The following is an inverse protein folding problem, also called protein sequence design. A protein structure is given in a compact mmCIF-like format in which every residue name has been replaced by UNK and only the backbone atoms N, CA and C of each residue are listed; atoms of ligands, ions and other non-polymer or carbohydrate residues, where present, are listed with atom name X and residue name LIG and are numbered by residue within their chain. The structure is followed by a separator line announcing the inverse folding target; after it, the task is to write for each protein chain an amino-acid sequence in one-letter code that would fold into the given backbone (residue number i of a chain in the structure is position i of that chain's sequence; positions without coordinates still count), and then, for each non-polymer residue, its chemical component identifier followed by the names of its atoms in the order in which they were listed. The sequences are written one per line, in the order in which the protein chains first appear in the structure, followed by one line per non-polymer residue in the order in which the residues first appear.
data_IF_365929830343
#
_entry.id   IF_365929830343
#
_cell.length_a   1.000
_cell.length_b   1.000
_cell.length_c   1.000
_cell.angle_alpha   90.00
_cell.angle_beta   90.00
_cell.angle_gamma   90.00
#
_symmetry.space_group_name_H-M   'P 1'
#
loop_
_entity.id
_entity.type
_entity.pdbx_description
1 polymer ?
#
# COMPACT_ATOMS: atom_id res chain seq x y z
N UNK A 1 19.32 -88.10 -39.28
CA UNK A 1 18.33 -86.96 -39.95
C UNK A 1 19.15 -85.84 -40.06
N UNK A 2 19.16 -85.15 -41.63
CA UNK A 2 19.30 -84.27 -41.83
C UNK A 2 18.03 -83.06 -41.54
N UNK A 3 18.99 -82.37 -40.81
CA UNK A 3 18.11 -80.75 -40.41
C UNK A 3 18.27 -79.81 -41.78
N UNK A 4 16.60 -79.83 -42.12
CA UNK A 4 16.20 -79.46 -43.59
C UNK A 4 17.00 -77.54 -43.47
N UNK A 5 17.30 -76.72 -44.15
CA UNK A 5 17.45 -75.21 -44.28
C UNK A 5 15.89 -74.62 -43.26
N UNK A 6 15.20 -75.68 -43.93
CA UNK A 6 13.66 -74.30 -43.24
C UNK A 6 13.41 -74.75 -41.45
N UNK A 7 14.05 -75.60 -40.63
CA UNK A 7 14.34 -75.89 -39.74
C UNK A 7 14.99 -74.86 -38.91
N UNK A 8 16.47 -75.00 -39.72
CA UNK A 8 17.17 -73.88 -39.15
C UNK A 8 16.81 -72.55 -39.11
N UNK A 9 16.01 -71.81 -40.42
CA UNK A 9 15.60 -70.57 -40.40
C UNK A 9 14.47 -70.35 -39.54
N UNK A 10 13.45 -71.36 -39.62
CA UNK A 10 12.68 -71.15 -38.40
C UNK A 10 13.07 -70.89 -36.76
N UNK A 11 13.89 -71.77 -36.23
CA UNK A 11 14.24 -72.00 -35.29
C UNK A 11 15.35 -70.40 -35.20
N UNK A 12 15.97 -69.69 -35.98
CA UNK A 12 16.76 -68.34 -35.93
C UNK A 12 16.05 -67.86 -36.08
N UNK A 13 15.52 -67.36 -37.53
CA UNK A 13 15.18 -65.94 -37.53
C UNK A 13 13.62 -65.94 -36.61
N UNK A 14 12.71 -66.61 -36.30
CA UNK A 14 11.75 -65.92 -35.77
C UNK A 14 11.68 -65.73 -33.87
N UNK A 15 12.73 -66.59 -33.45
CA UNK A 15 12.99 -65.82 -32.06
C UNK A 15 14.22 -64.44 -32.28
N UNK A 16 15.12 -64.72 -33.39
CA UNK A 16 15.54 -63.33 -33.03
C UNK A 16 14.91 -61.96 -33.27
N UNK A 17 14.14 -61.85 -34.67
CA UNK A 17 13.02 -61.05 -34.98
C UNK A 17 11.86 -60.68 -33.70
N UNK A 18 11.44 -61.53 -32.60
CA UNK A 18 10.69 -61.42 -31.45
C UNK A 18 11.40 -60.89 -31.03
N UNK A 19 12.82 -61.27 -30.35
CA UNK A 19 13.72 -60.23 -29.72
C UNK A 19 14.14 -58.97 -29.61
N UNK A 20 14.39 -58.99 -31.38
CA UNK A 20 14.57 -57.65 -32.29
C UNK A 20 13.29 -56.49 -31.65
N UNK A 21 12.46 -56.77 -31.95
CA UNK A 21 10.75 -56.19 -31.32
C UNK A 21 10.71 -56.24 -30.00
N UNK A 22 10.99 -56.93 -29.31
CA UNK A 22 10.96 -56.88 -27.42
C UNK A 22 11.96 -55.37 -27.36
N UNK A 23 13.77 -55.38 -27.88
CA UNK A 23 14.05 -54.62 -27.78
C UNK A 23 13.68 -53.15 -27.98
N UNK A 24 13.19 -53.09 -29.54
CA UNK A 24 12.31 -51.98 -29.84
C UNK A 24 10.76 -51.16 -29.21
N UNK A 25 10.39 -52.21 -28.28
CA UNK A 25 9.69 -51.85 -27.72
C UNK A 25 9.78 -51.47 -26.34
N UNK A 26 11.25 -51.97 -25.48
CA UNK A 26 11.82 -51.43 -24.24
C UNK A 26 12.16 -50.09 -24.70
N UNK A 27 13.19 -50.16 -25.52
CA UNK A 27 13.58 -48.70 -26.11
C UNK A 27 12.52 -47.57 -26.08
N UNK A 28 11.48 -48.01 -26.89
CA UNK A 28 10.12 -46.86 -27.00
C UNK A 28 9.49 -46.62 -25.47
N UNK A 29 9.35 -47.53 -24.63
CA UNK A 29 9.22 -47.18 -23.30
C UNK A 29 9.70 -46.52 -22.44
N UNK A 30 11.35 -46.85 -22.58
CA UNK A 30 12.50 -46.06 -22.24
C UNK A 30 11.87 -44.49 -22.25
N UNK A 31 11.72 -44.06 -23.74
CA UNK A 31 11.50 -42.96 -24.13
C UNK A 31 10.61 -42.22 -23.64
N UNK A 32 9.35 -42.95 -23.69
CA UNK A 32 8.37 -42.81 -23.09
C UNK A 32 8.14 -42.41 -21.62
N UNK A 33 8.79 -43.17 -20.65
CA UNK A 33 9.26 -42.76 -19.64
C UNK A 33 9.73 -41.76 -19.25
N UNK A 34 11.02 -41.26 -19.80
CA UNK A 34 11.39 -40.04 -19.60
C UNK A 34 10.54 -38.97 -19.77
N UNK A 35 10.08 -38.80 -20.86
CA UNK A 35 9.40 -37.60 -21.35
C UNK A 35 7.89 -37.88 -20.31
N UNK A 36 7.37 -38.56 -19.57
CA UNK A 36 6.40 -38.88 -19.14
C UNK A 36 6.98 -38.36 -17.51
N UNK A 37 8.45 -38.79 -16.89
CA UNK A 37 8.62 -37.92 -15.59
C UNK A 37 9.27 -36.34 -15.92
N UNK A 38 9.24 -36.19 -17.45
CA UNK A 38 10.05 -34.42 -17.13
C UNK A 38 8.42 -34.02 -17.77
N UNK A 39 7.41 -34.24 -18.19
CA UNK A 39 6.10 -33.81 -18.29
C UNK A 39 5.49 -33.75 -16.56
N UNK A 40 5.69 -35.17 -15.77
CA UNK A 40 5.23 -34.75 -14.38
C UNK A 40 6.34 -33.69 -13.53
N UNK A 41 7.51 -33.45 -13.97
CA UNK A 41 8.65 -32.22 -13.27
C UNK A 41 8.09 -31.09 -13.74
N UNK A 42 7.39 -30.93 -14.89
CA UNK A 42 7.22 -29.68 -15.34
C UNK A 42 5.80 -29.43 -14.78
N UNK A 43 5.02 -30.04 -14.76
CA UNK A 43 3.69 -29.51 -14.60
C UNK A 43 3.86 -29.24 -12.91
N UNK A 44 4.31 -29.69 -12.05
CA UNK A 44 4.70 -29.78 -10.60
C UNK A 44 5.41 -28.47 -10.21
N UNK A 45 6.31 -28.05 -11.33
CA UNK A 45 6.89 -26.92 -10.97
C UNK A 45 6.20 -25.91 -11.53
N UNK A 46 4.96 -26.14 -12.28
CA UNK A 46 4.18 -24.58 -12.94
C UNK A 46 2.74 -24.75 -11.87
N UNK A 47 2.50 -25.74 -10.81
CA UNK A 47 1.82 -26.10 -9.85
C UNK A 47 2.25 -25.15 -8.64
N UNK A 48 3.55 -25.49 -8.90
CA UNK A 48 4.41 -24.62 -7.61
C UNK A 48 4.56 -23.10 -7.41
N UNK A 49 4.42 -22.83 -9.53
CA UNK A 49 4.98 -21.21 -9.53
C UNK A 49 3.23 -20.58 -9.45
N UNK A 50 2.05 -21.89 -9.38
CA UNK A 50 0.68 -21.30 -9.84
C UNK A 50 0.59 -20.40 -8.01
N UNK A 51 0.95 -21.32 -7.06
CA UNK A 51 1.02 -21.67 -6.15
C UNK A 51 1.24 -20.00 -5.16
N UNK A 52 2.59 -20.50 -5.35
CA UNK A 52 3.37 -18.94 -5.19
C UNK A 52 2.95 -18.03 -5.96
N UNK A 53 2.20 -17.65 -7.04
CA UNK A 53 1.51 -16.48 -7.47
C UNK A 53 0.46 -16.03 -6.50
N UNK A 54 -0.58 -17.25 -6.36
CA UNK A 54 -1.77 -16.63 -5.57
C UNK A 54 -1.29 -16.25 -4.15
N UNK A 55 0.19 -17.00 -3.61
CA UNK A 55 0.43 -16.35 -1.93
C UNK A 55 0.37 -14.95 -2.39
N UNK A 56 1.42 -14.91 -3.37
CA UNK A 56 1.96 -13.31 -3.39
C UNK A 56 0.52 -12.78 -3.65
N UNK A 57 -0.34 -12.70 -4.31
CA UNK A 57 -1.87 -12.18 -4.41
C UNK A 57 -2.61 -11.95 -3.11
N UNK A 58 -2.21 -13.40 -2.59
CA UNK A 58 -2.54 -13.04 -0.90
C UNK A 58 -2.74 -12.18 -0.26
N UNK A 59 -1.28 -12.16 -0.02
CA UNK A 59 -0.42 -11.12 0.72
C UNK A 59 -0.95 -9.96 0.03
N UNK A 60 -0.93 -9.71 -0.76
CA UNK A 60 -1.38 -8.48 -1.46
C UNK A 60 -2.41 -7.79 -1.22
N UNK A 61 -3.81 -8.74 -1.39
CA UNK A 61 -4.79 -8.22 -0.67
C UNK A 61 -5.16 -8.06 0.66
N UNK A 62 -4.36 -8.61 1.43
CA UNK A 62 -4.37 -8.45 2.95
C UNK A 62 -3.92 -7.26 3.29
N UNK A 63 -2.44 -6.78 2.26
CA UNK A 63 -2.12 -5.44 3.03
C UNK A 63 -2.83 -4.36 2.15
N UNK A 64 -3.73 -4.46 1.38
CA UNK A 64 -4.98 -3.62 0.87
C UNK A 64 -6.16 -3.87 1.76
N UNK A 65 -6.25 -4.47 2.44
CA UNK A 65 -7.77 -4.34 3.58
C UNK A 65 -7.01 -4.29 5.11
N UNK A 66 -5.80 -4.39 5.06
CA UNK A 66 -5.32 -3.36 6.14
C UNK A 66 -4.92 -1.92 6.09
N UNK A 67 -5.04 -1.45 4.96
CA UNK A 67 -4.73 0.11 4.68
C UNK A 67 -5.58 0.64 4.45
N UNK A 68 -7.30 -0.59 3.61
CA UNK A 68 -8.22 0.42 3.78
C UNK A 68 -8.68 0.86 5.14
N UNK A 69 -8.89 -0.27 5.97
CA UNK A 69 -9.36 -0.31 7.80
C UNK A 69 -8.28 0.78 8.89
N UNK A 70 -7.21 1.20 8.38
CA UNK A 70 -6.40 2.07 8.69
C UNK A 70 -6.82 3.56 8.12
N UNK A 71 -7.24 3.74 6.75
CA UNK A 71 -7.35 4.87 6.18
C UNK A 71 -8.60 5.49 6.73
N UNK A 72 -9.56 4.25 7.13
CA UNK A 72 -10.78 4.41 7.69
C UNK A 72 -10.54 5.20 9.28
N UNK A 73 -9.30 4.85 10.03
CA UNK A 73 -9.20 4.96 11.23
C UNK A 73 -8.87 6.64 11.22
N UNK A 74 -7.97 6.86 10.33
CA UNK A 74 -7.59 8.47 9.89
C UNK A 74 -8.80 9.35 9.57
N UNK A 75 -9.36 8.58 8.69
CA UNK A 75 -10.72 9.50 8.51
C UNK A 75 -12.01 9.91 9.51
N UNK A 76 -11.40 8.61 10.27
CA UNK A 76 -12.55 9.19 11.52
C UNK A 76 -11.73 10.46 12.38
N UNK A 77 -10.61 10.27 12.60
CA UNK A 77 -10.02 11.54 13.35
C UNK A 77 -9.81 12.81 12.72
N UNK A 78 -9.87 13.22 11.06
CA UNK A 78 -9.71 14.16 10.73
C UNK A 78 -10.96 14.54 10.81
N UNK A 79 -12.67 13.67 10.41
CA UNK A 79 -13.72 14.10 10.76
C UNK A 79 -13.70 14.92 12.09
N UNK A 80 -13.81 14.49 13.49
CA UNK A 80 -13.83 14.57 14.62
C UNK A 80 -12.78 15.78 15.00
N UNK A 81 -12.03 16.19 14.44
CA UNK A 81 -10.78 16.88 14.90
C UNK A 81 -11.03 18.07 14.10
N UNK A 82 -12.22 18.42 13.46
CA UNK A 82 -12.77 19.60 12.94
C UNK A 82 -13.19 20.59 13.65
N UNK A 83 -12.82 21.45 13.80
CA UNK A 83 -12.67 23.18 14.69
C UNK A 83 -14.34 23.08 14.81
N UNK A 84 -15.36 22.93 15.46
CA UNK A 84 -16.19 23.25 15.51
C UNK A 84 -16.39 24.77 15.91
N UNK A 85 -17.15 25.94 15.13
CA UNK A 85 -16.94 27.02 15.45
C UNK A 85 -17.75 27.44 16.73
N UNK A 86 -18.11 26.86 17.75
CA UNK A 86 -18.06 26.91 19.02
C UNK A 86 -17.63 26.10 19.63
N UNK A 87 -16.40 27.39 20.03
CA UNK A 87 -15.42 26.64 21.55
C UNK A 87 -16.19 26.91 22.59
N UNK A 88 -17.24 25.63 23.18
CA UNK A 88 -17.52 26.04 24.50
C UNK A 88 -16.02 26.49 25.47
N UNK A 89 -16.65 27.86 25.87
CA UNK A 89 -15.11 28.22 27.08
C UNK A 89 -16.10 27.71 28.27
N UNK A 90 -15.84 26.51 28.86
CA UNK A 90 -15.84 25.86 29.53
C UNK A 90 -14.91 26.65 31.08
N UNK A 91 -15.24 27.55 31.64
CA UNK A 91 -14.60 28.05 32.21
C UNK A 91 -15.15 27.21 33.71
N UNK A 92 -13.74 26.82 34.31
CA UNK A 92 -13.71 25.20 35.25
C UNK A 92 -13.21 25.72 36.16
N UNK A 93 -13.95 25.71 37.87
CA UNK A 93 -12.68 25.27 38.93
C UNK A 93 -11.96 24.59 38.79
N UNK A 94 -10.55 25.07 39.26
CA UNK A 94 -9.28 24.36 39.45
C UNK A 94 -9.04 22.89 40.08
N UNK A 95 -10.26 22.45 40.88
CA UNK A 95 -10.59 21.05 41.81
C UNK A 95 -11.24 20.40 41.05
N UNK A 96 -11.12 19.98 39.92
CA UNK A 96 -12.37 18.79 39.49
C UNK A 96 -11.48 17.58 38.91
N UNK A 97 -12.26 16.67 38.72
CA UNK A 97 -11.32 15.51 38.13
C UNK A 97 -11.02 15.76 36.18
N UNK A 98 -9.89 15.34 36.14
CA UNK A 98 -9.29 16.23 34.76
C UNK A 98 -10.45 15.51 33.39
N UNK A 99 -10.92 16.42 32.69
CA UNK A 99 -11.64 16.65 31.57
C UNK A 99 -11.78 15.15 31.12
N UNK A 100 -12.63 14.69 30.52
CA UNK A 100 -13.01 13.29 29.71
C UNK A 100 -12.07 13.13 28.43
N UNK A 101 -10.76 12.78 27.97
CA UNK A 101 -10.45 12.96 26.68
C UNK A 101 -11.26 13.59 25.35
N UNK A 102 -10.96 14.01 25.06
CA UNK A 102 -11.54 14.38 23.60
C UNK A 102 -11.36 13.31 22.67
N UNK A 103 -13.01 12.97 22.13
CA UNK A 103 -12.54 12.07 20.83
C UNK A 103 -11.41 12.19 20.02
N UNK A 104 -10.61 13.52 19.61
CA UNK A 104 -10.05 13.77 18.75
C UNK A 104 -8.53 13.22 19.14
N UNK A 105 -8.75 13.17 20.55
CA UNK A 105 -7.12 13.64 21.12
C UNK A 105 -7.06 11.34 21.53
N UNK A 106 -8.22 11.14 21.80
CA UNK A 106 -8.07 9.64 21.88
C UNK A 106 -7.59 8.53 20.27
N UNK A 107 -8.71 9.09 19.99
CA UNK A 107 -8.94 8.68 17.81
C UNK A 107 -7.14 9.06 17.41
N UNK A 108 -6.82 9.89 18.05
CA UNK A 108 -5.32 10.45 16.98
C UNK A 108 -4.73 9.11 17.93
N UNK A 109 -4.59 9.07 19.71
CA UNK A 109 -3.42 8.39 19.66
C UNK A 109 -4.05 6.70 19.45
N UNK A 110 -5.24 6.23 18.91
CA UNK A 110 -5.51 5.16 18.23
C UNK A 110 -4.68 5.10 16.81
N UNK A 111 -4.88 6.21 16.17
CA UNK A 111 -4.19 6.25 15.22
C UNK A 111 -2.59 6.64 14.87
N UNK A 112 -2.08 7.13 15.78
CA UNK A 112 -0.25 7.09 16.25
C UNK A 112 0.00 5.33 16.72
N UNK A 113 -0.55 4.63 17.29
CA UNK A 113 -0.49 3.41 17.41
C UNK A 113 -1.06 2.45 16.90
N UNK A 114 -1.75 2.49 16.29
CA UNK A 114 -2.31 1.63 14.68
C UNK A 114 -1.15 1.35 13.91
N UNK A 115 -0.68 2.95 13.13
CA UNK A 115 0.21 2.83 12.09
C UNK A 115 1.53 3.53 12.41
N UNK A 116 1.91 3.58 13.65
CA UNK A 116 3.39 3.64 13.79
C UNK A 116 3.72 2.32 14.03
N UNK A 117 3.17 0.56 13.40
CA UNK A 117 3.41 -0.32 13.83
C UNK A 117 2.91 -1.23 13.14
N UNK A 118 2.51 -0.71 11.94
CA UNK A 118 1.55 -1.03 10.72
C UNK A 118 2.71 -1.59 9.77
N UNK A 119 2.66 -2.47 9.07
CA UNK A 119 2.81 -3.15 8.15
C UNK A 119 2.70 -2.70 6.96
N UNK A 120 1.96 -1.76 7.01
CA UNK A 120 1.73 -1.23 5.51
C UNK A 120 2.60 0.03 5.28
N UNK A 121 3.22 -0.06 3.28
CA UNK A 121 3.87 1.27 3.81
C UNK A 121 3.72 2.16 3.53
N UNK A 122 4.51 2.93 4.23
CA UNK A 122 4.06 4.54 4.22
C UNK A 122 3.12 4.90 5.07
N UNK A 123 2.57 4.21 6.26
CA UNK A 123 1.70 3.73 6.83
C UNK A 123 2.07 5.11 7.93
N UNK A 124 3.04 5.17 8.69
CA UNK A 124 3.69 5.66 9.69
C UNK A 124 3.64 7.44 8.71
N UNK A 125 4.17 7.65 7.67
CA UNK A 125 3.92 8.74 6.93
C UNK A 125 3.06 9.63 6.98
N UNK A 126 2.07 8.97 6.64
CA UNK A 126 0.84 8.88 6.02
C UNK A 126 0.12 9.80 7.64
N UNK A 127 0.04 9.14 8.69
CA UNK A 127 0.23 9.69 9.94
C UNK A 127 0.45 10.79 10.31
N UNK A 128 1.87 10.91 9.80
CA UNK A 128 2.65 12.37 10.34
C UNK A 128 2.32 13.27 9.77
N UNK A 129 2.17 12.89 8.10
CA UNK A 129 1.42 14.23 7.13
C UNK A 129 0.13 14.73 8.04
N UNK A 130 -0.52 13.47 8.55
CA UNK A 130 -2.36 13.70 8.77
C UNK A 130 -2.06 14.64 10.11
N UNK A 131 -0.91 14.24 10.84
CA UNK A 131 -0.86 14.94 12.53
C UNK A 131 -0.59 16.53 11.84
N UNK A 132 0.72 16.38 11.10
CA UNK A 132 0.87 17.65 10.46
C UNK A 132 0.11 18.94 10.01
N UNK A 133 -1.03 18.17 9.38
CA UNK A 133 -2.28 19.14 9.21
C UNK A 133 -3.10 19.36 9.19
N UNK A 134 -3.47 18.58 10.28
CA UNK A 134 -4.21 18.81 11.84
C UNK A 134 -4.57 20.58 12.78
N UNK A 135 -5.50 20.87 12.72
CA UNK A 135 -5.30 22.16 13.65
C UNK A 135 -5.07 21.69 15.30
N UNK A 136 -4.00 23.02 15.31
CA UNK A 136 -3.04 22.72 16.41
C UNK A 136 -1.29 21.98 16.14
N UNK A 137 -1.72 21.12 14.61
CA UNK A 137 -0.53 20.59 14.40
C UNK A 137 0.88 22.02 14.32
N UNK A 138 2.08 21.09 13.18
CA UNK A 138 2.93 22.00 12.94
C UNK A 138 2.56 23.13 11.80
N UNK A 139 2.00 22.89 10.58
CA UNK A 139 1.40 23.93 10.12
C UNK A 139 0.69 24.77 10.39
N UNK A 140 -0.05 24.51 11.19
CA UNK A 140 -0.98 26.01 11.46
C UNK A 140 -0.03 26.47 12.89
N UNK A 141 0.98 26.37 13.37
CA UNK A 141 1.76 26.79 13.79
C UNK A 141 2.42 27.72 13.45
N UNK A 142 2.75 28.20 12.36
CA UNK A 142 3.93 28.85 10.93
C UNK A 142 2.31 29.37 10.73
N UNK A 143 2.08 30.57 11.67
CA UNK A 143 0.75 31.71 10.71
C UNK A 143 1.20 32.19 9.62
N UNK A 144 0.58 32.05 8.71
CA UNK A 144 0.85 33.54 7.63
C UNK A 144 -0.01 34.35 8.17
N UNK A 145 0.79 35.82 8.50
CA UNK A 145 0.68 37.20 9.02
C UNK A 145 -0.74 37.60 7.63
N UNK A 146 -1.72 36.73 7.11
CA UNK A 146 -2.90 37.07 6.10
C UNK A 146 -3.45 36.30 7.09
N UNK A 147 -4.68 36.83 7.38
CA UNK A 147 -5.98 35.98 8.29
C UNK A 147 -6.46 35.25 6.79
N UNK A 148 -6.62 35.33 5.64
CA UNK A 148 -7.64 35.24 4.46
C UNK A 148 -7.19 33.80 4.27
N UNK A 149 -5.74 33.47 4.60
CA UNK A 149 -4.77 32.18 4.31
C UNK A 149 -4.73 31.17 4.93
N UNK A 150 -5.32 31.56 6.45
CA UNK A 150 -5.27 30.89 7.31
C UNK A 150 -6.60 30.30 7.33
N UNK A 151 -7.53 31.10 6.34
CA UNK A 151 -9.17 30.40 6.79
C UNK A 151 -9.17 29.20 5.65
N UNK A 152 -8.79 29.59 4.23
CA UNK A 152 -8.24 29.14 2.93
C UNK A 152 -7.40 28.38 3.31
N UNK A 153 -6.82 27.43 3.92
CA UNK A 153 -5.75 26.48 4.65
C UNK A 153 -7.07 25.70 5.70
N UNK A 154 -7.41 26.36 6.47
CA UNK A 154 -8.35 25.88 7.18
C UNK A 154 -9.64 24.82 6.36
N UNK A 155 -9.78 25.84 5.43
CA UNK A 155 -10.87 24.83 4.61
C UNK A 155 -10.64 23.79 3.65
N UNK A 156 -8.99 23.82 3.26
CA UNK A 156 -8.68 22.97 1.82
C UNK A 156 -7.95 22.15 2.63
N UNK A 157 -7.13 21.88 3.96
CA UNK A 157 -6.73 20.94 4.62
C UNK A 157 -7.01 19.72 4.33
N UNK A 158 -7.99 19.48 4.72
CA UNK A 158 -9.01 18.02 5.14
C UNK A 158 -8.99 17.33 3.64
N UNK A 159 -9.33 18.29 2.91
CA UNK A 159 -9.33 17.57 1.11
C UNK A 159 -8.46 17.03 0.70
N UNK A 160 -7.20 17.63 1.18
CA UNK A 160 -5.67 17.57 0.64
C UNK A 160 -5.65 16.07 1.46
N UNK A 161 -6.00 15.86 2.77
CA UNK A 161 -5.74 14.63 3.59
C UNK A 161 -6.71 13.75 3.48
N UNK A 162 -7.52 13.76 3.05
CA UNK A 162 -8.60 13.02 2.42
C UNK A 162 -8.06 12.15 1.29
N UNK A 163 -7.48 12.91 0.18
CA UNK A 163 -7.37 12.52 -1.44
C UNK A 163 -5.91 11.40 -0.57
N UNK A 164 -5.01 12.27 -0.45
CA UNK A 164 -4.13 11.05 0.62
C UNK A 164 -4.23 10.13 1.07
N UNK A 165 -5.07 10.12 2.18
CA UNK A 165 -5.34 8.80 2.20
C UNK A 165 -6.12 7.62 1.71
N UNK A 166 -7.22 8.09 0.60
CA UNK A 166 -7.70 7.80 -0.58
C UNK A 166 -6.80 6.99 -1.53
N UNK A 167 -5.46 8.01 -1.82
CA UNK A 167 -4.30 7.42 -2.84
C UNK A 167 -3.68 6.42 -2.43
N UNK A 168 -3.25 6.58 -0.95
CA UNK A 168 -2.62 5.61 -0.25
C UNK A 168 -3.35 4.01 -0.34
N UNK A 169 -4.29 4.17 0.23
CA UNK A 169 -5.64 2.91 0.11
C UNK A 169 -5.60 2.37 -0.82
N UNK A 170 -5.26 2.76 -2.26
CA UNK A 170 -5.10 1.90 -4.02
C UNK A 170 -3.82 1.36 -3.52
N UNK A 171 -3.14 2.35 -3.89
CA UNK A 171 -1.43 1.91 -3.85
C UNK A 171 -0.50 2.56 -2.84
N UNK A 172 -0.71 1.52 -1.72
CA UNK A 172 0.38 1.84 -0.36
C UNK A 172 1.91 1.77 -0.98
N UNK A 173 2.29 0.80 -1.65
CA UNK A 173 3.88 0.93 -2.20
C UNK A 173 4.00 1.93 -2.96
N UNK A 174 3.44 2.68 -3.75
CA UNK A 174 3.78 3.80 -5.03
C UNK A 174 3.78 5.01 -4.08
N UNK A 175 2.96 5.09 -3.19
CA UNK A 175 2.39 6.18 -2.26
C UNK A 175 3.52 6.58 -1.48
N UNK A 176 4.18 5.19 -0.93
CA UNK A 176 5.08 5.71 -0.08
C UNK A 176 6.19 6.89 -0.12
N UNK A 177 6.95 6.72 -1.55
CA UNK A 177 7.78 7.31 -1.82
C UNK A 177 7.49 9.03 -2.14
N UNK A 178 6.27 9.19 -2.43
CA UNK A 178 5.57 10.31 -2.43
C UNK A 178 5.23 11.28 -1.56
N UNK A 179 5.03 10.19 -0.09
CA UNK A 179 4.58 10.13 1.26
C UNK A 179 5.83 10.97 2.31
N UNK A 180 7.14 10.40 2.02
CA UNK A 180 8.41 10.43 2.63
C UNK A 180 8.58 12.09 2.00
N UNK A 181 8.57 12.19 0.08
CA UNK A 181 9.23 13.51 -0.42
C UNK A 181 8.43 14.45 0.43
N UNK A 182 6.84 13.94 0.41
CA UNK A 182 5.69 15.25 1.26
C UNK A 182 6.30 15.86 2.76
N UNK A 183 6.83 14.62 3.45
CA UNK A 183 6.72 14.89 4.47
C UNK A 183 8.07 15.51 4.86
N UNK A 184 9.17 15.37 3.69
CA UNK A 184 10.78 16.28 4.07
C UNK A 184 10.47 17.75 3.85
N UNK A 185 9.47 17.84 2.70
CA UNK A 185 9.05 19.04 2.33
C UNK A 185 8.35 19.89 3.62
N UNK A 186 7.17 18.94 4.37
CA UNK A 186 6.50 19.68 5.45
C UNK A 186 7.80 20.26 6.47
N UNK A 187 8.51 19.16 6.60
CA UNK A 187 9.72 19.58 7.96
C UNK A 187 10.48 20.13 7.48
N UNK A 188 11.09 20.70 6.22
CA UNK A 188 12.29 21.92 6.30
C UNK A 188 11.88 22.91 5.77
N UNK A 189 10.38 23.22 5.25
CA UNK A 189 9.75 24.12 4.84
C UNK A 189 8.01 24.21 5.29
N UNK A 190 7.74 24.22 5.99
CA UNK A 190 6.38 24.20 6.49
C UNK A 190 5.14 25.38 5.74
N UNK A 191 5.82 26.29 5.36
CA UNK A 191 5.31 27.70 4.87
C UNK A 191 5.17 27.19 3.47
N UNK A 192 6.46 26.62 2.56
CA UNK A 192 6.34 26.94 1.26
C UNK A 192 5.07 25.23 0.99
N UNK A 193 4.92 23.90 2.17
CA UNK A 193 4.39 22.98 2.29
C UNK A 193 2.98 23.11 2.43
N UNK A 194 2.30 24.38 3.04
CA UNK A 194 0.99 24.99 3.51
C UNK A 194 0.52 25.78 1.99
N UNK A 195 1.61 26.22 1.15
CA UNK A 195 1.37 27.23 -0.26
C UNK A 195 1.08 26.01 -0.95
N UNK A 196 2.05 24.88 -1.35
CA UNK A 196 1.62 24.07 -2.49
C UNK A 196 0.19 23.31 -1.72
N UNK A 197 0.07 22.95 -0.82
CA UNK A 197 -1.39 21.86 -0.35
C UNK A 197 -2.63 23.20 -0.49
N UNK A 198 -2.66 24.59 -1.31
CA UNK A 198 -3.30 25.59 -1.16
C UNK A 198 -4.01 25.85 -2.84
N UNK A 199 -3.14 25.01 -3.92
CA UNK A 199 -3.07 25.26 -4.87
C UNK A 199 -3.13 26.76 -5.56
N UNK A 200 -3.07 26.41 -7.19
CA UNK A 200 -2.85 27.61 -7.73
C UNK A 200 -3.54 29.17 -7.57
N UNK A 201 -4.77 28.92 -6.38
CA UNK A 201 -5.27 30.05 -6.41
C UNK A 201 -4.62 30.98 -4.75
N UNK A 202 -3.35 30.40 -4.35
CA UNK A 202 -3.40 31.07 -3.24
C UNK A 202 -2.05 32.83 -4.00
N UNK A 203 -1.81 32.47 -5.24
CA UNK A 203 -0.76 33.23 -6.02
C UNK A 203 -1.17 34.55 -5.92
N UNK A 204 -2.32 34.58 -6.87
CA UNK A 204 -3.33 35.82 -6.79
C UNK A 204 -4.01 36.03 -5.53
N UNK A 205 -4.18 35.58 -3.99
CA UNK A 205 -4.47 36.30 -3.35
C UNK A 205 -3.14 36.83 -2.14
N UNK A 206 -2.24 36.40 -2.68
CA UNK A 206 -0.65 36.64 -1.61
C UNK A 206 -0.22 38.15 -2.44
N UNK A 207 -0.75 37.92 -3.91
CA UNK A 207 -0.24 38.97 -4.92
C UNK A 207 -1.13 40.19 -4.48
N UNK A 208 -2.55 40.11 -4.27
CA UNK A 208 -3.73 40.81 -4.01
C UNK A 208 -3.24 41.85 -2.32
N UNK A 209 -2.94 40.85 -1.54
CA UNK A 209 -2.64 41.28 0.12
C UNK A 209 -1.41 41.70 -0.06
N UNK A 210 -0.25 41.96 -0.90
CA UNK A 210 1.02 42.66 -1.38
C UNK A 210 1.02 43.64 -1.60
N UNK A 211 -0.10 43.81 -2.55
CA UNK A 211 -0.57 45.17 -3.78
C UNK A 211 -1.27 46.14 -2.94
N UNK A 212 -2.28 45.62 -1.82
CA UNK A 212 -3.08 46.44 -1.27
C UNK A 212 -2.08 47.24 -0.09
N UNK A 213 -0.90 47.04 0.15
CA UNK A 213 -0.08 47.91 1.16
C UNK A 213 -1.01 47.31 2.74
N UNK A 214 -1.46 46.30 2.83
CA UNK A 214 -1.59 46.04 4.73
C UNK A 214 -0.19 46.02 5.20
N UNK A 215 0.84 46.08 5.34
CA UNK A 215 2.16 45.94 5.98
C UNK A 215 2.74 47.04 6.36
N UNK A 216 1.70 47.71 7.14
CA UNK A 216 2.55 48.83 8.34
C UNK A 216 1.62 48.84 9.72
#
# INVERSE_FOLDING_TARGET
MAISAWDVWTELVIPASAGGAGVVVAIAALRINRQATQLAKDSELARRADEDRRDREESRKDVLREAAAEGCLLIEWLHVSRPHGISAMVTRPLDGPPPPESAALRLGREAAAALGVSAVPGASLLYALTAHDLPGGAAQKYRFHADDLAVQYRDKWQDRALARIQEWAVDPWESERRLQEELDVAQADPERYARVGLGRGWEDAYETAASEGSWA
#
